data_IF_401935767505
#
_entry.id   IF_401935767505
#
_cell.length_a   1.000
_cell.length_b   1.000
_cell.length_c   1.000
_cell.angle_alpha   90.00
_cell.angle_beta   90.00
_cell.angle_gamma   90.00
#
_symmetry.space_group_name_H-M   'P 1'
#
loop_
_entity.id
_entity.type
_entity.pdbx_description
1 polymer ?
#
# COMPACT_ATOMS: atom_id res chain seq x y z
N UNK A 1 -6.11 26.23 36.66
CA UNK A 1 -6.83 25.06 35.78
C UNK A 1 -6.16 25.09 34.92
N UNK A 2 -4.97 24.58 34.68
CA UNK A 2 -4.01 24.57 33.19
C UNK A 2 -4.58 24.07 32.39
N UNK A 3 -4.97 24.49 31.26
CA UNK A 3 -5.55 23.52 30.16
C UNK A 3 -4.19 23.10 29.38
N UNK A 4 -3.99 22.42 29.21
CA UNK A 4 -2.74 21.65 28.85
C UNK A 4 -3.55 21.32 27.26
N UNK A 5 -3.21 22.18 26.61
CA UNK A 5 -3.11 21.66 25.21
C UNK A 5 -2.23 21.38 24.53
N UNK A 6 -2.60 19.54 24.84
CA UNK A 6 -1.29 18.84 23.75
C UNK A 6 -1.85 19.02 22.61
N UNK A 7 -0.51 19.51 21.24
CA UNK A 7 -0.84 18.93 20.29
C UNK A 7 -0.29 17.86 19.48
N UNK A 8 -0.97 17.42 18.63
CA UNK A 8 -0.83 16.37 17.85
C UNK A 8 0.57 16.72 17.69
N UNK A 9 1.36 17.06 17.44
CA UNK A 9 2.63 17.30 16.79
C UNK A 9 3.94 17.99 17.81
N UNK A 10 3.51 17.91 19.16
CA UNK A 10 4.74 18.19 20.27
C UNK A 10 6.24 17.82 19.82
N UNK A 11 7.44 18.95 20.13
CA UNK A 11 8.40 18.32 19.50
C UNK A 11 8.87 17.57 18.41
N UNK A 12 9.89 18.33 17.54
CA UNK A 12 10.24 17.35 16.44
C UNK A 12 11.58 16.12 17.09
N UNK A 13 10.39 15.23 17.31
CA UNK A 13 11.77 13.99 17.89
C UNK A 13 12.37 13.64 16.89
N UNK A 14 13.62 13.12 16.84
CA UNK A 14 14.14 12.45 15.45
C UNK A 14 13.92 11.20 15.24
N UNK A 15 12.26 10.64 15.80
CA UNK A 15 12.54 9.55 15.10
C UNK A 15 11.21 9.79 14.09
N UNK A 16 10.94 11.12 14.17
CA UNK A 16 9.43 11.57 13.55
C UNK A 16 8.15 11.74 14.11
N UNK A 17 7.61 10.82 15.30
CA UNK A 17 6.73 10.07 15.51
C UNK A 17 6.66 10.95 17.49
N UNK A 18 5.41 12.18 17.46
CA UNK A 18 5.46 12.63 18.51
C UNK A 18 4.62 11.69 19.01
N UNK A 19 4.55 12.23 20.82
CA UNK A 19 3.31 11.67 21.91
C UNK A 19 2.19 11.97 21.69
N UNK A 20 1.10 11.70 21.64
CA UNK A 20 -0.37 12.17 21.34
C UNK A 20 -1.20 11.46 22.48
N UNK A 21 -2.06 13.13 22.62
CA UNK A 21 -3.12 12.79 23.50
C UNK A 21 -4.21 12.20 23.39
N UNK A 22 -4.67 11.20 23.78
CA UNK A 22 -6.38 10.19 23.59
C UNK A 22 -7.49 10.98 23.96
N UNK A 23 -8.08 11.55 23.02
CA UNK A 23 -9.39 12.20 22.97
C UNK A 23 -9.94 11.26 24.12
N UNK A 24 -10.87 11.97 25.26
CA UNK A 24 -11.59 11.63 26.42
C UNK A 24 -10.54 11.03 27.49
N UNK A 25 -9.22 10.87 27.13
CA UNK A 25 -8.27 10.35 28.47
C UNK A 25 -7.78 11.66 29.17
N UNK A 26 -7.89 12.14 30.39
CA UNK A 26 -7.86 13.04 31.27
C UNK A 26 -7.79 14.32 30.89
N UNK A 27 -7.46 15.15 31.51
CA UNK A 27 -8.18 16.53 31.07
C UNK A 27 -7.51 17.17 29.53
N UNK A 28 -6.62 16.90 29.27
CA UNK A 28 -6.08 17.39 28.13
C UNK A 28 -7.80 17.34 26.68
N UNK A 29 -7.19 18.67 26.28
CA UNK A 29 -8.01 19.24 24.97
C UNK A 29 -6.89 18.68 23.71
N UNK A 30 -7.66 18.27 22.93
CA UNK A 30 -6.90 17.85 21.68
C UNK A 30 -7.58 18.18 20.47
N UNK A 31 -6.38 19.14 19.76
CA UNK A 31 -7.06 19.87 18.95
C UNK A 31 -6.28 18.91 17.34
N UNK A 32 -7.46 18.75 16.59
CA UNK A 32 -6.74 18.55 15.19
C UNK A 32 -7.48 19.32 14.03
N UNK A 33 -6.85 19.45 13.38
CA UNK A 33 -6.88 20.34 12.63
C UNK A 33 -6.44 19.64 11.18
N UNK A 34 -7.14 20.17 9.61
CA UNK A 34 -6.84 19.59 8.70
C UNK A 34 -5.43 20.24 7.74
N UNK A 35 -5.44 21.15 8.78
CA UNK A 35 -3.82 22.59 7.74
C UNK A 35 -3.27 22.31 8.83
N UNK A 36 -1.61 23.18 8.03
CA UNK A 36 -0.41 22.55 8.61
C UNK A 36 -0.64 23.63 10.32
N UNK A 37 -0.11 23.44 11.12
CA UNK A 37 -0.20 23.74 12.16
C UNK A 37 0.97 24.06 13.34
N UNK A 38 1.45 24.82 14.29
CA UNK A 38 2.25 24.81 14.89
C UNK A 38 2.12 23.78 16.26
N UNK A 39 3.27 23.94 17.17
CA UNK A 39 3.33 22.67 18.49
C UNK A 39 2.17 22.99 19.12
N UNK A 40 1.53 24.37 19.44
CA UNK A 40 0.31 24.70 20.17
C UNK A 40 -1.00 24.24 19.47
N UNK A 41 -1.26 23.65 18.17
CA UNK A 41 -1.66 23.26 17.67
C UNK A 41 -2.83 24.23 16.78
N UNK A 42 -2.66 25.26 16.86
CA UNK A 42 -3.21 26.38 16.29
C UNK A 42 -2.39 26.87 14.56
N UNK A 43 -3.53 26.83 13.60
CA UNK A 43 -3.48 26.81 12.22
C UNK A 43 -2.25 28.17 12.10
N UNK A 44 -1.11 27.64 10.87
CA UNK A 44 0.00 28.78 11.07
C UNK A 44 0.43 28.35 9.25
N UNK A 45 0.45 29.51 8.92
CA UNK A 45 0.86 29.81 7.41
C UNK A 45 2.65 29.95 7.53
N UNK A 46 3.62 30.04 8.52
CA UNK A 46 4.87 30.20 8.59
C UNK A 46 5.58 28.94 7.56
N UNK A 47 6.92 29.50 6.96
CA UNK A 47 7.52 28.90 5.79
C UNK A 47 8.34 28.01 6.99
N UNK A 48 9.15 28.26 7.77
CA UNK A 48 9.82 27.30 8.52
C UNK A 48 9.06 26.39 9.13
N UNK A 49 8.54 26.52 9.86
CA UNK A 49 7.07 25.51 10.37
C UNK A 49 6.72 24.65 9.42
N UNK A 50 6.19 25.14 8.04
CA UNK A 50 5.67 23.98 7.19
C UNK A 50 7.56 22.85 7.00
N UNK A 51 8.89 23.78 6.57
CA UNK A 51 9.44 22.75 5.76
C UNK A 51 10.27 21.86 7.22
N UNK A 52 9.83 22.23 8.45
CA UNK A 52 10.43 21.41 9.62
C UNK A 52 9.30 20.18 9.62
N UNK A 53 7.99 20.37 9.74
CA UNK A 53 6.46 19.72 9.69
C UNK A 53 7.17 18.86 8.39
N UNK A 54 7.28 19.09 7.31
CA UNK A 54 7.49 18.16 5.92
C UNK A 54 8.66 17.35 6.41
N UNK A 55 9.78 18.00 7.05
CA UNK A 55 10.70 17.02 6.65
C UNK A 55 10.73 15.89 7.84
N UNK A 56 9.97 16.10 9.04
CA UNK A 56 9.73 15.05 10.15
C UNK A 56 8.12 14.15 9.38
N UNK A 57 7.40 14.40 8.55
CA UNK A 57 6.74 13.52 7.76
C UNK A 57 7.82 12.58 7.07
N UNK A 58 9.19 12.97 6.28
CA UNK A 58 9.82 12.31 5.28
C UNK A 58 10.70 11.24 6.83
N UNK A 59 11.01 11.78 7.54
CA UNK A 59 12.03 10.92 8.43
C UNK A 59 10.94 9.54 8.99
N UNK A 60 9.85 10.12 8.99
CA UNK A 60 8.90 8.36 9.47
C UNK A 60 9.04 7.59 8.40
N UNK A 61 9.06 7.64 7.39
CA UNK A 61 8.95 6.73 6.36
C UNK A 61 10.63 5.16 6.50
N UNK A 62 11.73 6.30 7.13
CA UNK A 62 12.85 5.38 7.35
C UNK A 62 12.25 4.24 8.46
N UNK A 63 11.83 4.20 9.09
CA UNK A 63 11.12 3.33 10.25
C UNK A 63 10.24 2.57 10.57
N UNK A 64 9.18 3.52 8.95
CA UNK A 64 7.91 2.61 8.83
C UNK A 64 8.27 1.75 7.98
N UNK A 65 9.05 1.95 6.90
CA UNK A 65 9.47 0.62 5.91
C UNK A 65 9.99 -0.84 6.85
N UNK A 66 10.74 -0.78 8.22
CA UNK A 66 10.93 -1.46 8.77
C UNK A 66 9.46 -2.24 9.20
N UNK A 67 8.26 -1.76 9.58
CA UNK A 67 6.92 -2.40 9.93
C UNK A 67 6.33 -3.06 9.05
N UNK A 68 6.78 -2.34 7.84
CA UNK A 68 5.62 -3.01 6.39
C UNK A 68 5.66 -4.60 6.53
N UNK A 69 4.37 -4.73 6.25
CA UNK A 69 4.13 -6.60 6.25
C UNK A 69 4.93 -6.78 4.52
N UNK A 70 5.59 -7.54 4.61
CA UNK A 70 5.04 -8.56 3.33
C UNK A 70 3.84 -8.67 2.42
N UNK A 71 3.78 -9.09 1.26
CA UNK A 71 2.79 -9.34 0.94
C UNK A 71 2.43 -11.12 1.12
N UNK A 72 0.77 -11.41 1.61
CA UNK A 72 0.60 -12.59 1.66
C UNK A 72 0.93 -13.30 0.41
N UNK A 73 0.99 -14.41 0.70
CA UNK A 73 1.45 -15.28 -0.47
C UNK A 73 0.94 -16.40 -0.80
N UNK A 74 0.75 -16.75 -2.07
CA UNK A 74 -0.13 -18.36 -2.62
C UNK A 74 0.85 -18.56 -3.70
N UNK A 75 1.51 -19.73 -3.93
CA UNK A 75 2.33 -20.24 -4.52
C UNK A 75 3.01 -19.34 -5.62
N UNK A 76 4.35 -18.32 -4.63
CA UNK A 76 4.62 -17.58 -4.96
C UNK A 76 6.10 -17.69 -6.21
N UNK A 77 6.19 -19.29 -6.22
CA UNK A 77 7.40 -19.88 -7.47
C UNK A 77 6.47 -20.42 -8.56
N UNK A 78 5.10 -19.55 -8.62
CA UNK A 78 4.51 -19.98 -10.07
C UNK A 78 4.99 -19.01 -11.63
N UNK A 79 4.78 -19.61 -12.41
CA UNK A 79 4.91 -18.78 -13.73
C UNK A 79 4.35 -17.82 -13.66
N UNK A 80 2.98 -17.50 -13.39
CA UNK A 80 2.08 -16.34 -13.98
C UNK A 80 1.56 -16.25 -12.08
N UNK A 81 2.45 -15.06 -11.74
CA UNK A 81 1.94 -14.14 -10.69
C UNK A 81 0.40 -12.92 -10.85
N UNK A 82 -0.10 -13.03 -10.05
CA UNK A 82 -1.46 -12.33 -9.97
C UNK A 82 -1.52 -10.97 -8.97
N UNK A 83 -0.72 -10.21 -9.41
CA UNK A 83 0.08 -9.30 -7.97
C UNK A 83 -1.82 -8.08 -7.92
N UNK A 84 -2.20 -7.41 -6.28
CA UNK A 84 -3.27 -7.02 -6.29
C UNK A 84 -3.59 -6.56 -4.47
N UNK A 85 -4.25 -5.84 -4.36
CA UNK A 85 -4.21 -5.11 -2.78
C UNK A 85 -5.22 -4.62 -2.84
N UNK A 86 -5.92 -4.84 -1.37
CA UNK A 86 -7.13 -4.21 -0.47
C UNK A 86 -8.37 -5.17 -1.10
N UNK A 87 -9.16 -4.41 -1.54
CA UNK A 87 -10.29 -5.27 -1.35
C UNK A 87 -10.62 -6.52 -2.44
N UNK A 88 -9.27 -6.82 -3.37
CA UNK A 88 -9.58 -7.45 -4.59
C UNK A 88 -9.12 -8.72 -3.92
N UNK A 89 -8.27 -8.67 -3.09
CA UNK A 89 -7.26 -10.06 -2.60
C UNK A 89 -8.34 -10.81 -2.37
N UNK A 90 -9.37 -11.31 -2.00
CA UNK A 90 -10.43 -12.51 -2.01
C UNK A 90 -10.60 -12.78 -3.15
N UNK A 91 -11.34 -12.35 -4.35
CA UNK A 91 -11.68 -12.73 -5.37
C UNK A 91 -10.32 -13.38 -6.33
N UNK A 92 -8.71 -12.64 -6.00
CA UNK A 92 -7.72 -13.34 -6.45
C UNK A 92 -7.13 -14.49 -6.11
N UNK A 93 -7.41 -14.99 -4.98
CA UNK A 93 -6.88 -16.20 -3.69
C UNK A 93 -8.08 -17.23 -4.28
N UNK A 94 -9.29 -16.80 -4.66
CA UNK A 94 -10.28 -17.81 -5.36
C UNK A 94 -9.56 -18.13 -6.68
N UNK A 95 -9.46 -17.27 -7.72
CA UNK A 95 -9.23 -17.29 -8.47
C UNK A 95 -7.88 -18.00 -8.85
N UNK A 96 -7.02 -17.75 -8.09
CA UNK A 96 -5.62 -19.01 -8.04
C UNK A 96 -5.87 -20.13 -8.09
N UNK A 97 -6.68 -20.45 -6.95
CA UNK A 97 -7.23 -21.93 -6.50
C UNK A 97 -7.33 -22.75 -7.60
N UNK A 98 -8.92 -22.02 -8.57
CA UNK A 98 -9.47 -22.11 -9.35
C UNK A 98 -8.73 -22.96 -10.72
N UNK A 99 -7.66 -21.54 -11.12
CA UNK A 99 -6.94 -21.88 -12.20
C UNK A 99 -6.05 -22.96 -11.71
N UNK A 100 -5.33 -23.13 -10.34
CA UNK A 100 -4.63 -24.09 -10.30
C UNK A 100 -5.30 -25.65 -10.55
N UNK A 101 -6.93 -25.68 -9.74
CA UNK A 101 -7.31 -26.76 -10.14
C UNK A 101 -7.89 -27.25 -11.63
N UNK A 102 -7.51 -25.95 -12.69
CA UNK A 102 -7.65 -26.43 -13.85
C UNK A 102 -5.89 -26.57 -14.45
N UNK A 103 -5.09 -26.72 -13.53
CA UNK A 103 -3.95 -27.36 -13.79
C UNK A 103 -2.98 -26.00 -14.72
N UNK A 104 -3.27 -25.00 -14.39
CA UNK A 104 -2.48 -23.51 -14.65
C UNK A 104 -1.42 -23.17 -13.33
N UNK A 105 -0.10 -23.14 -13.89
CA UNK A 105 0.70 -22.58 -12.85
C UNK A 105 0.82 -21.02 -12.54
N UNK A 106 -0.27 -20.65 -11.87
CA UNK A 106 -0.36 -19.54 -11.15
C UNK A 106 -0.32 -19.42 -9.87
N UNK A 107 -0.02 -18.16 -9.24
CA UNK A 107 0.08 -18.17 -7.98
C UNK A 107 -0.37 -16.64 -7.73
N UNK A 108 -0.13 -15.78 -6.39
CA UNK A 108 -0.35 -14.59 -6.22
C UNK A 108 0.43 -14.35 -4.93
N UNK A 109 0.28 -12.75 -5.48
CA UNK A 109 0.81 -11.58 -3.86
C UNK A 109 0.14 -10.46 -3.64
N UNK A 110 -0.36 -10.65 -2.61
CA UNK A 110 -1.66 -9.42 -2.23
C UNK A 110 -1.11 -8.94 -1.27
N UNK A 111 -1.30 -7.07 -1.66
CA UNK A 111 -0.40 -6.39 -0.67
C UNK A 111 -1.69 -5.87 0.20
N UNK A 112 -0.98 -5.53 1.59
CA UNK A 112 -1.77 -4.63 2.36
C UNK A 112 -1.66 -3.60 2.91
N UNK A 113 -0.02 -3.49 2.90
CA UNK A 113 0.86 -1.82 3.19
C UNK A 113 1.90 -1.99 1.69
N UNK A 114 1.54 -0.29 1.00
CA UNK A 114 1.82 0.19 -0.24
C UNK A 114 2.75 1.53 0.09
N UNK A 115 2.91 2.15 1.07
CA UNK A 115 3.92 3.22 1.16
C UNK A 115 3.81 3.08 2.55
N UNK A 116 5.36 3.40 2.51
CA UNK A 116 6.65 3.29 1.99
C UNK A 116 6.62 2.22 1.09
N UNK A 117 6.97 2.14 -0.26
CA UNK A 117 6.82 0.51 -0.81
C UNK A 117 7.74 -0.10 -0.31
N UNK A 118 7.57 -1.56 0.13
CA UNK A 118 8.62 -2.49 0.45
C UNK A 118 9.42 -3.17 -0.61
N UNK A 119 10.27 -2.35 -1.20
CA UNK A 119 10.96 -2.64 -2.71
C UNK A 119 11.86 -4.00 -2.59
N UNK A 120 12.53 -4.54 -1.70
CA UNK A 120 13.21 -5.39 -1.46
C UNK A 120 12.61 -6.58 -1.06
N UNK A 121 11.46 -6.51 -0.43
CA UNK A 121 10.76 -7.81 -0.20
C UNK A 121 10.25 -8.23 -1.42
N UNK A 122 9.50 -7.36 -2.52
CA UNK A 122 8.80 -7.56 -3.46
C UNK A 122 9.61 -7.70 -4.79
N UNK A 123 10.92 -7.72 -4.86
CA UNK A 123 11.83 -7.64 -5.60
C UNK A 123 12.36 -9.37 -5.43
N UNK A 124 12.81 -9.92 -4.29
CA UNK A 124 12.43 -11.18 -4.50
C UNK A 124 12.00 -12.13 -4.54
N UNK A 125 10.65 -12.16 -4.90
CA UNK A 125 10.06 -12.53 -5.35
C UNK A 125 9.72 -12.60 -7.26
N UNK A 126 9.76 -11.21 -7.28
CA UNK A 126 9.91 -11.29 -8.55
C UNK A 126 10.96 -11.33 -9.58
N UNK A 127 12.47 -11.32 -8.99
CA UNK A 127 13.30 -11.33 -9.43
C UNK A 127 13.34 -12.73 -9.72
N UNK A 128 13.80 -13.71 -10.65
CA UNK A 128 13.62 -14.81 -11.27
C UNK A 128 13.83 -15.20 -12.24
N UNK A 129 13.67 -16.49 -12.69
CA UNK A 129 13.32 -16.88 -14.07
C UNK A 129 12.25 -15.93 -14.67
N UNK A 130 12.43 -16.00 -16.24
CA UNK A 130 11.11 -14.50 -16.29
C UNK A 130 9.27 -15.04 -16.31
N UNK A 131 8.74 -14.20 -15.15
CA UNK A 131 7.60 -14.10 -14.74
C UNK A 131 6.43 -13.47 -16.09
N UNK A 132 5.06 -14.18 -15.79
CA UNK A 132 4.40 -13.63 -15.98
C UNK A 132 3.55 -12.68 -15.11
N UNK A 133 3.67 -11.24 -15.02
CA UNK A 133 3.25 -10.66 -14.17
C UNK A 133 2.32 -10.04 -14.34
N UNK A 134 0.92 -9.91 -13.69
CA UNK A 134 0.08 -9.72 -13.87
C UNK A 134 -1.05 -8.60 -13.09
N UNK A 135 -1.28 -7.26 -12.60
CA UNK A 135 -1.74 -6.84 -12.01
C UNK A 135 -3.36 -7.08 -12.00
N UNK A 136 -4.07 -7.13 -10.64
CA UNK A 136 -5.60 -7.13 -10.67
C UNK A 136 -5.90 -5.63 -9.98
N UNK A 137 -6.70 -4.51 -10.58
CA UNK A 137 -7.14 -3.76 -9.96
C UNK A 137 -8.26 -2.93 -10.33
N UNK A 138 -8.75 -2.57 -9.06
CA UNK A 138 -9.89 -1.55 -9.49
C UNK A 138 -10.20 -0.35 -9.84
N UNK A 139 -9.22 -0.12 -10.87
CA UNK A 139 -9.04 1.37 -11.45
C UNK A 139 -8.66 1.00 -12.65
N UNK A 140 -8.60 2.37 -13.48
CA UNK A 140 -8.89 2.56 -15.01
C UNK A 140 -7.10 2.63 -15.61
N UNK A 141 -6.42 2.75 -14.71
CA UNK A 141 -4.82 3.07 -14.78
C UNK A 141 -3.68 1.90 -14.52
N UNK A 142 -3.84 1.00 -13.81
CA UNK A 142 -3.30 0.37 -12.96
C UNK A 142 -1.99 1.13 -11.95
N UNK A 143 -2.87 1.67 -11.59
CA UNK A 143 -2.21 2.44 -10.22
C UNK A 143 -0.82 1.98 -9.52
N UNK A 144 -1.11 0.44 -8.72
CA UNK A 144 -0.41 -0.40 -8.44
C UNK A 144 0.94 -0.81 -8.80
N UNK A 145 0.52 -1.52 -10.54
CA UNK A 145 1.53 -1.41 -11.53
C UNK A 145 3.00 -0.70 -12.29
N UNK A 146 2.07 0.80 -11.93
CA UNK A 146 2.77 1.88 -11.98
C UNK A 146 3.28 2.18 -11.07
N UNK A 147 3.60 2.12 -9.51
CA UNK A 147 3.74 2.49 -8.04
C UNK A 147 5.35 1.25 -8.53
N UNK A 148 4.56 -0.21 -8.45
CA UNK A 148 5.64 -1.22 -8.66
C UNK A 148 6.76 -0.65 -9.59
N UNK A 149 6.68 -0.66 -10.72
CA UNK A 149 7.98 -0.29 -11.81
C UNK A 149 8.63 0.99 -11.41
N UNK A 150 7.66 2.13 -10.78
CA UNK A 150 8.54 3.10 -10.30
C UNK A 150 9.29 2.84 -9.01
N UNK A 151 8.53 1.82 -8.13
CA UNK A 151 9.76 1.73 -7.06
C UNK A 151 10.35 0.58 -7.02
N UNK A 152 10.31 -0.50 -8.31
CA UNK A 152 11.36 -1.55 -8.43
C UNK A 152 12.73 -1.63 -9.79
N UNK A 153 11.35 -0.74 -10.43
CA UNK A 153 11.97 -0.84 -11.94
C UNK A 153 11.41 -2.00 -12.67
N UNK A 154 10.74 -2.90 -12.47
CA UNK A 154 9.79 -4.41 -12.56
C UNK A 154 8.97 -4.10 -12.95
N UNK A 155 8.91 -4.58 -14.23
CA UNK A 155 6.99 -3.85 -15.20
C UNK A 155 6.20 -5.46 -14.91
N UNK A 156 4.86 -4.89 -14.92
CA UNK A 156 4.07 -5.80 -14.88
C UNK A 156 3.65 -6.47 -16.93
N UNK A 157 3.71 -7.72 -16.54
CA UNK A 157 3.49 -8.29 -18.14
C UNK A 157 1.76 -7.64 -18.76
N UNK A 158 0.43 -7.49 -17.73
CA UNK A 158 -0.58 -7.22 -18.37
C UNK A 158 -1.29 -6.61 -17.02
N UNK A 159 -2.23 -6.13 -17.47
CA UNK A 159 -2.88 -5.59 -16.17
C UNK A 159 -4.95 -5.99 -16.99
N UNK A 160 -5.31 -6.68 -15.80
CA UNK A 160 -6.85 -7.02 -15.59
C UNK A 160 -7.60 -6.10 -14.47
N UNK A 161 -7.82 -4.88 -15.17
CA UNK A 161 -8.62 -3.56 -14.69
C UNK A 161 -10.32 -3.52 -14.88
N UNK A 162 -10.88 -3.29 -13.76
CA UNK A 162 -12.61 -2.74 -13.48
C UNK A 162 -12.45 -1.88 -12.74
N UNK A 163 -13.59 -0.87 -13.29
CA UNK A 163 -13.68 0.48 -13.00
C UNK A 163 -15.27 0.57 -13.13
N UNK A 164 -16.35 -0.31 -13.41
CA UNK A 164 -17.60 -0.04 -13.58
C UNK A 164 -18.32 0.00 -12.11
N UNK A 165 -17.25 0.14 -10.78
CA UNK A 165 -18.20 0.58 -9.68
C UNK A 165 -18.45 -0.92 -9.03
N UNK A 166 -18.24 -2.12 -9.60
CA UNK A 166 -18.44 -3.32 -8.94
C UNK A 166 -17.01 -3.95 -8.62
N UNK A 167 -17.04 -4.89 -7.43
CA UNK A 167 -16.27 -5.71 -7.32
C UNK A 167 -15.66 -6.78 -8.26
N UNK A 168 -14.59 -7.41 -8.29
CA UNK A 168 -14.57 -8.49 -9.39
C UNK A 168 -14.93 -9.62 -8.60
N UNK A 169 -15.44 -10.61 -9.73
CA UNK A 169 -15.93 -12.09 -9.29
C UNK A 169 -14.53 -13.10 -9.83
N UNK A 170 -14.53 -13.93 -8.91
CA UNK A 170 -13.30 -14.95 -9.59
C UNK A 170 -13.33 -15.37 -10.64
N UNK A 171 -14.34 -15.53 -11.74
CA UNK A 171 -14.44 -16.13 -12.87
C UNK A 171 -14.48 -15.18 -13.77
N UNK A 172 -13.97 -13.74 -13.67
CA UNK A 172 -13.74 -12.92 -14.47
C UNK A 172 -12.43 -12.71 -14.89
N UNK A 173 -11.54 -12.53 -13.75
CA UNK A 173 -10.00 -12.36 -13.21
C UNK A 173 -9.74 -14.29 -14.48
N UNK A 174 -10.31 -15.14 -13.53
CA UNK A 174 -9.83 -16.41 -14.45
C UNK A 174 -10.04 -16.50 -16.28
N UNK A 175 -11.18 -16.21 -16.22
CA UNK A 175 -10.97 -15.99 -18.01
C UNK A 175 -10.28 -14.94 -18.59
N UNK A 176 -9.81 -13.74 -17.59
CA UNK A 176 -9.26 -12.90 -17.91
C UNK A 176 -7.48 -13.44 -17.95
N UNK A 177 -7.46 -14.57 -17.20
CA UNK A 177 -5.90 -14.82 -17.28
C UNK A 177 -5.93 -15.78 -18.48
N UNK A 178 -7.02 -17.00 -18.62
CA UNK A 178 -6.77 -18.06 -19.35
C UNK A 178 -6.85 -17.28 -20.43
N UNK A 179 -7.44 -16.08 -21.09
CA UNK A 179 -7.32 -15.31 -22.67
C UNK A 179 -5.84 -14.84 -22.83
N UNK A 180 -5.07 -14.85 -22.02
CA UNK A 180 -3.73 -14.15 -22.13
C UNK A 180 -2.57 -15.40 -21.95
N UNK A 181 -2.94 -16.40 -21.54
CA UNK A 181 -2.48 -18.15 -22.12
C UNK A 181 -2.43 -18.35 -23.27
N UNK A 182 -3.74 -17.69 -23.96
CA UNK A 182 -3.54 -18.70 -25.49
C UNK A 182 -2.45 -17.53 -26.62
N UNK A 183 -2.50 -16.35 -26.24
CA UNK A 183 -1.67 -15.61 -27.24
C UNK A 183 -0.14 -15.43 -26.97
#
# INVERSE_FOLDING_TARGET
TEIYTLSLHDALPISGISPRALPCIGDARVVVSSDEHSEDGHITEDIDNRNAMVNKRKSKLTDMIREMSAPQELFPEAKTLLLGWGSTSGSIKESVEGLRNEGMDVGCLLFTDLWPFPAAIVESYLKGPAKTIITVEQNSNAQFGHLLKEQTGISYTHAILKYDGRPFYPIEIMDAVKAREKN
#
